data_IF_360219125547
#
_entry.id   IF_360219125547
#
_cell.length_a   1.000
_cell.length_b   1.000
_cell.length_c   1.000
_cell.angle_alpha   90.00
_cell.angle_beta   90.00
_cell.angle_gamma   90.00
#
_symmetry.space_group_name_H-M   'P 1'
#
loop_
_entity.id
_entity.type
_entity.pdbx_description
1 polymer ?
#
# COMPACT_ATOMS: atom_id res chain seq x y z
N UNK A 1 -17.95 7.67 13.84
CA UNK A 1 -17.11 6.70 13.17
C UNK A 1 -17.68 5.58 13.21
N UNK A 2 -18.27 4.56 12.25
CA UNK A 2 -19.15 3.65 12.45
C UNK A 2 -18.60 2.48 13.43
N UNK A 3 -19.63 1.80 13.96
CA UNK A 3 -19.00 -0.09 14.33
C UNK A 3 -17.47 -0.44 13.76
N UNK A 4 -17.80 -0.32 12.36
CA UNK A 4 -17.23 -1.07 11.38
C UNK A 4 -15.54 -0.50 11.71
N UNK A 5 -15.37 0.67 11.28
CA UNK A 5 -14.71 1.52 11.33
C UNK A 5 -13.42 1.45 12.69
N UNK A 6 -14.53 1.37 13.73
CA UNK A 6 -14.04 0.96 14.82
C UNK A 6 -13.30 -0.02 15.48
N UNK A 7 -13.92 -1.21 14.97
CA UNK A 7 -13.20 -3.31 14.58
C UNK A 7 -11.85 -2.77 13.78
N UNK A 8 -12.07 -2.16 12.71
CA UNK A 8 -10.82 -2.20 11.65
C UNK A 8 -9.70 -1.51 12.30
N UNK A 9 -10.04 -0.20 12.96
CA UNK A 9 -8.88 0.39 14.18
C UNK A 9 -8.82 -0.57 15.31
N UNK A 10 -9.06 -1.23 15.30
CA UNK A 10 -8.71 -2.02 16.95
C UNK A 10 -7.91 -3.02 16.09
N UNK A 11 -8.28 -3.80 14.97
CA UNK A 11 -7.55 -4.89 14.49
C UNK A 11 -6.11 -4.05 13.42
N UNK A 12 -5.98 -2.79 13.61
CA UNK A 12 -4.49 -1.90 13.01
C UNK A 12 -4.00 -1.87 13.90
N UNK A 13 -3.97 -2.03 15.36
CA UNK A 13 -2.92 -1.70 16.60
C UNK A 13 -1.80 -3.36 15.98
N UNK A 14 -0.35 -2.33 16.86
CA UNK A 14 0.42 -2.90 17.15
C UNK A 14 0.51 -5.05 17.67
N UNK A 15 0.54 -5.77 16.99
CA UNK A 15 0.52 -7.25 17.92
C UNK A 15 -0.38 -7.86 17.65
N UNK A 16 -1.74 -7.15 16.55
CA UNK A 16 -3.19 -7.76 16.25
C UNK A 16 -3.00 -8.77 15.02
N UNK A 17 -2.34 -8.29 14.60
CA UNK A 17 -2.32 -8.73 12.67
C UNK A 17 -1.07 -8.50 12.49
N UNK A 18 -0.14 -7.48 12.64
CA UNK A 18 0.93 -6.76 12.02
C UNK A 18 1.92 -6.83 13.13
N UNK A 19 3.43 -7.14 13.49
CA UNK A 19 3.91 -6.59 14.75
C UNK A 19 4.48 -4.99 15.17
N UNK A 20 4.11 -4.37 13.74
CA UNK A 20 4.23 -3.01 13.81
C UNK A 20 2.89 -2.15 13.89
N UNK A 21 2.03 -2.74 13.58
CA UNK A 21 0.45 -2.51 13.19
C UNK A 21 0.02 -1.42 11.57
N UNK A 22 -0.47 -0.66 11.69
CA UNK A 22 -0.89 0.02 10.32
C UNK A 22 -0.66 1.53 10.66
N UNK A 23 -0.44 1.86 11.96
CA UNK A 23 -1.12 3.15 11.99
C UNK A 23 0.44 3.75 12.32
N UNK A 24 1.56 3.57 12.69
CA UNK A 24 2.58 4.29 12.49
C UNK A 24 2.51 5.12 13.98
N UNK A 25 3.02 6.07 14.00
CA UNK A 25 2.87 7.02 14.74
C UNK A 25 1.62 8.22 14.80
N UNK A 26 0.44 8.03 13.79
CA UNK A 26 -0.97 8.75 13.38
C UNK A 26 -1.36 8.47 14.43
N UNK A 27 -2.28 9.81 15.04
CA UNK A 27 -2.88 10.19 15.87
C UNK A 27 -4.29 10.72 15.44
N UNK A 28 -4.50 10.83 14.42
CA UNK A 28 -5.72 10.54 13.42
C UNK A 28 -6.92 10.19 13.43
N UNK A 29 -7.93 10.08 13.57
CA UNK A 29 -9.29 8.85 13.58
C UNK A 29 -9.07 8.63 11.98
N UNK A 30 -9.46 6.93 12.26
CA UNK A 30 -9.22 6.74 10.93
C UNK A 30 -9.84 7.40 9.74
N UNK A 31 -11.48 7.56 10.27
CA UNK A 31 -12.01 8.43 9.20
C UNK A 31 -11.45 9.64 8.61
N UNK A 32 -10.84 10.26 9.42
CA UNK A 32 -9.60 11.49 8.78
C UNK A 32 -8.52 11.23 8.23
N UNK A 33 -7.93 10.24 8.78
CA UNK A 33 -6.69 9.76 7.83
C UNK A 33 -7.30 9.44 5.94
N UNK A 34 -8.22 8.53 6.19
CA UNK A 34 -8.60 8.20 4.87
C UNK A 34 -9.40 9.68 4.13
N UNK A 35 -10.17 10.29 5.03
CA UNK A 35 -10.44 11.72 4.10
C UNK A 35 -9.61 12.63 3.61
N UNK A 36 -8.70 12.90 4.20
CA UNK A 36 -7.42 13.41 4.52
C UNK A 36 -6.68 13.20 2.97
N UNK A 37 -6.27 11.70 2.97
CA UNK A 37 -5.73 11.06 2.35
C UNK A 37 -6.31 10.83 0.66
N UNK A 38 -7.86 11.04 1.12
CA UNK A 38 -8.71 10.70 -0.32
C UNK A 38 -8.65 12.49 -1.26
N UNK A 39 -8.41 13.45 -0.02
CA UNK A 39 -8.12 14.77 -0.57
C UNK A 39 -7.19 14.96 -1.54
N UNK A 40 -5.77 14.63 -0.69
CA UNK A 40 -4.68 14.69 -1.89
C UNK A 40 -4.24 14.03 -2.55
N UNK A 41 -5.16 12.29 -2.93
CA UNK A 41 -4.94 11.28 -4.04
C UNK A 41 -5.95 12.65 -5.49
N UNK A 42 -6.71 13.83 -4.76
CA UNK A 42 -7.52 13.89 -5.43
C UNK A 42 -7.04 15.52 -6.60
N UNK A 43 -6.08 15.82 -5.52
CA UNK A 43 -5.27 16.64 -5.73
C UNK A 43 -4.10 16.72 -6.89
N UNK A 44 -3.97 15.21 -6.68
CA UNK A 44 -2.47 14.60 -7.69
C UNK A 44 -3.42 14.23 -8.68
N UNK A 45 -4.49 14.21 -9.09
CA UNK A 45 -5.05 13.25 -10.30
C UNK A 45 -4.59 12.12 -10.24
N UNK A 46 -4.91 11.64 -8.97
CA UNK A 46 -4.55 9.57 -8.54
C UNK A 46 -6.29 9.39 -8.65
N UNK A 47 -6.64 8.17 -9.14
CA UNK A 47 -7.95 7.50 -8.74
C UNK A 47 -7.01 6.21 -8.32
N UNK A 48 -7.70 5.95 -6.86
CA UNK A 48 -7.26 4.81 -6.19
C UNK A 48 -7.48 3.17 -7.34
N UNK A 49 -8.40 3.27 -7.85
CA UNK A 49 -8.88 1.95 -8.51
C UNK A 49 -7.28 1.85 -9.80
N UNK A 50 -7.36 2.65 -10.60
CA UNK A 50 -6.33 2.81 -10.99
C UNK A 50 -4.96 3.15 -10.96
N UNK A 51 -4.86 3.25 -9.47
CA UNK A 51 -3.17 3.21 -8.73
C UNK A 51 -3.05 1.24 -8.27
N UNK A 52 -4.32 1.02 -8.00
CA UNK A 52 -4.25 -0.02 -7.45
C UNK A 52 -4.12 -1.29 -8.40
N UNK A 53 -4.35 -1.16 -9.81
CA UNK A 53 -4.54 -1.75 -11.20
C UNK A 53 -2.72 -1.74 -11.28
N UNK A 54 -2.71 -0.46 -11.49
CA UNK A 54 -0.77 -0.13 -11.53
C UNK A 54 0.04 -0.55 -10.77
N UNK A 55 -0.21 -1.20 -9.00
CA UNK A 55 0.28 -1.47 -8.42
C UNK A 55 0.67 -3.40 -8.25
N UNK A 56 -0.78 -3.56 -8.75
CA UNK A 56 -1.00 -5.38 -9.32
C UNK A 56 -0.22 -5.54 -10.30
N UNK A 57 0.08 -4.85 -11.62
CA UNK A 57 0.54 -4.72 -12.60
C UNK A 57 2.23 -4.31 -12.21
N UNK A 58 2.82 -3.95 -11.44
CA UNK A 58 4.56 -4.18 -11.26
C UNK A 58 4.29 -5.16 -10.37
N UNK A 59 3.40 -5.73 -9.10
CA UNK A 59 3.46 -6.80 -8.27
C UNK A 59 3.75 -8.35 -9.45
N UNK A 60 2.78 -8.49 -10.66
CA UNK A 60 2.98 -9.46 -11.28
C UNK A 60 4.00 -9.36 -12.14
N UNK A 61 4.48 -8.83 -12.98
CA UNK A 61 5.47 -8.19 -13.95
C UNK A 61 6.65 -8.93 -12.81
N UNK A 62 6.77 -8.26 -11.64
CA UNK A 62 7.89 -8.33 -10.88
C UNK A 62 8.17 -9.83 -10.05
N UNK A 63 7.42 -10.86 -9.72
CA UNK A 63 6.99 -11.91 -9.66
C UNK A 63 8.01 -12.79 -11.08
N UNK A 64 7.77 -12.23 -11.94
CA UNK A 64 8.97 -13.23 -13.30
C UNK A 64 10.08 -12.86 -12.90
N UNK A 65 10.53 -12.34 -11.59
CA UNK A 65 11.82 -12.15 -11.77
C UNK A 65 12.41 -12.79 -10.29
N UNK A 66 11.35 -14.11 -9.91
CA UNK A 66 12.37 -14.68 -8.99
C UNK A 66 12.77 -14.76 -7.49
N UNK A 67 12.58 -13.22 -7.17
CA UNK A 67 13.12 -12.11 -6.25
C UNK A 67 14.13 -11.44 -6.57
N UNK A 68 14.70 -11.43 -8.15
CA UNK A 68 15.38 -10.76 -8.49
C UNK A 68 14.58 -9.56 -9.13
N UNK A 69 15.62 -8.50 -8.82
CA UNK A 69 14.78 -6.90 -9.81
C UNK A 69 14.47 -7.21 -11.96
N UNK A 70 13.37 -6.83 -11.66
CA UNK A 70 13.32 -7.04 -13.21
C UNK A 70 12.62 -5.35 -13.63
N UNK A 71 13.41 -5.02 -15.06
CA UNK A 71 12.48 -3.97 -15.82
C UNK A 71 11.18 -4.43 -15.89
N UNK A 72 10.47 -2.96 -16.34
CA UNK A 72 9.16 -3.29 -16.19
C UNK A 72 8.78 -1.96 -16.51
N UNK A 73 7.75 -2.32 -17.85
CA UNK A 73 7.46 -1.08 -19.13
C UNK A 73 8.58 0.15 -19.34
N UNK A 74 9.95 -0.78 -19.70
CA UNK A 74 11.35 0.27 -19.58
C UNK A 74 11.68 1.26 -18.71
N UNK A 75 11.36 1.58 -18.08
CA UNK A 75 11.05 2.84 -16.94
C UNK A 75 11.14 2.73 -15.38
N UNK A 76 10.90 1.50 -15.32
CA UNK A 76 10.86 1.11 -13.34
C UNK A 76 11.72 -0.41 -13.42
N UNK A 77 12.48 -0.33 -12.49
CA UNK A 77 13.26 -1.49 -11.86
C UNK A 77 12.44 -2.18 -10.35
N UNK A 78 11.72 -3.07 -10.51
CA UNK A 78 11.03 -3.90 -10.01
C UNK A 78 11.21 -4.77 -9.28
N UNK A 79 11.09 -5.36 -7.65
CA UNK A 79 11.51 -6.54 -7.48
C UNK A 79 10.20 -6.45 -6.45
N UNK A 80 9.80 -7.89 -6.49
CA UNK A 80 9.13 -8.54 -5.62
C UNK A 80 9.71 -9.76 -4.77
N UNK A 81 9.15 -9.94 -3.41
CA UNK A 81 9.69 -10.93 -2.66
C UNK A 81 8.35 -11.46 -1.59
N UNK A 82 8.43 -13.06 -2.06
CA UNK A 82 6.88 -13.16 -1.48
C UNK A 82 7.53 -14.07 -0.05
N UNK A 83 6.45 -13.93 1.19
CA UNK A 83 7.22 -14.92 2.05
C UNK A 83 5.68 -15.87 2.26
N UNK A 84 6.53 -17.17 3.19
CA UNK A 84 5.20 -17.83 3.63
C UNK A 84 3.81 -16.98 4.22
N UNK A 85 2.69 -17.86 4.27
CA UNK A 85 2.21 -17.14 5.10
C UNK A 85 1.21 -15.78 4.46
N UNK A 86 -0.28 -15.82 5.34
CA UNK A 86 -1.27 -14.77 4.66
C UNK A 86 -1.21 -13.59 6.10
N UNK A 87 -1.79 -12.79 5.57
CA UNK A 87 -2.08 -11.32 6.47
C UNK A 87 -3.84 -11.38 6.22
N UNK A 88 -4.61 -11.06 7.26
CA UNK A 88 -6.28 -10.86 7.62
C UNK A 88 -5.96 -9.03 7.20
N UNK A 89 -6.66 -8.60 6.64
CA UNK A 89 -7.54 -7.21 6.58
C UNK A 89 -8.16 -6.77 8.03
N UNK A 90 -7.53 -5.86 8.14
CA UNK A 90 -7.92 -5.30 9.28
C UNK A 90 -9.38 -5.03 9.14
N UNK A 91 -9.78 -5.04 8.07
CA UNK A 91 -11.84 -4.83 7.93
C UNK A 91 -12.30 -6.24 8.03
N UNK A 92 -11.56 -7.21 8.09
CA UNK A 92 -11.53 -8.56 7.87
C UNK A 92 -12.93 -8.81 6.87
N UNK A 93 -12.66 -8.30 5.93
CA UNK A 93 -12.75 -8.79 4.27
C UNK A 93 -12.15 -9.75 3.33
N UNK A 94 -10.83 -10.10 3.52
CA UNK A 94 -10.32 -10.48 2.78
C UNK A 94 -8.75 -11.08 3.66
N UNK A 95 -8.37 -12.13 2.72
CA UNK A 95 -6.91 -12.63 3.34
C UNK A 95 -6.32 -12.67 2.49
N UNK A 96 -5.09 -12.25 2.42
CA UNK A 96 -3.92 -12.17 0.93
C UNK A 96 -2.39 -12.19 1.42
N UNK A 97 -1.84 -12.76 0.60
CA UNK A 97 -0.21 -13.42 0.75
C UNK A 97 0.86 -12.23 1.03
N UNK A 98 2.24 -12.65 2.12
CA UNK A 98 3.19 -11.41 2.35
C UNK A 98 3.83 -11.43 1.02
N UNK A 99 3.57 -10.23 0.33
CA UNK A 99 4.20 -10.54 -0.74
C UNK A 99 4.72 -8.73 -0.46
N UNK A 100 5.49 -8.36 -0.49
CA UNK A 100 5.92 -7.14 -0.87
C UNK A 100 6.86 -6.82 -2.02
N UNK A 101 6.27 -5.78 -2.12
CA UNK A 101 7.07 -4.82 -3.74
C UNK A 101 7.75 -3.90 -3.24
N UNK A 102 9.04 -3.90 -4.42
CA UNK A 102 9.07 -2.22 -4.44
C UNK A 102 10.10 -2.44 -5.60
N UNK A 103 9.23 -0.83 -6.21
CA UNK A 103 9.46 -0.30 -7.34
C UNK A 103 10.11 1.13 -7.26
N UNK A 104 11.19 1.22 -8.24
CA UNK A 104 12.10 1.94 -8.72
C UNK A 104 11.90 2.84 -9.81
N UNK A 105 12.20 3.84 -10.08
CA UNK A 105 11.97 4.39 -11.27
C UNK A 105 13.25 4.95 -11.65
N UNK A 106 13.57 4.29 -12.97
CA UNK A 106 14.96 4.50 -13.23
C UNK A 106 15.47 5.85 -13.30
N UNK A 107 14.67 6.84 -14.02
CA UNK A 107 15.40 8.08 -14.62
C UNK A 107 16.04 9.10 -13.36
N UNK A 108 15.38 9.01 -11.66
CA UNK A 108 15.11 9.38 -11.35
C UNK A 108 15.51 9.19 -9.57
N UNK A 109 15.60 7.84 -9.80
CA UNK A 109 15.43 6.69 -8.60
C UNK A 109 14.59 6.93 -7.32
N UNK A 110 13.26 7.68 -7.63
CA UNK A 110 11.81 7.00 -6.67
C UNK A 110 12.08 6.30 -6.52
N UNK A 111 11.23 5.93 -5.28
CA UNK A 111 11.09 4.30 -4.86
C UNK A 111 9.91 4.14 -3.76
N UNK A 112 8.77 3.24 -4.42
CA UNK A 112 7.50 3.13 -3.38
C UNK A 112 7.98 1.30 -2.90
N UNK A 113 7.35 1.17 -2.08
CA UNK A 113 7.30 0.25 -1.30
C UNK A 113 6.12 0.20 -0.72
N UNK A 114 5.78 -1.75 -0.79
CA UNK A 114 3.99 -1.74 -0.56
C UNK A 114 4.08 -3.40 -0.86
N UNK A 115 2.74 -3.76 -0.31
CA UNK A 115 2.54 -5.36 -0.44
C UNK A 115 1.19 -5.29 -1.14
N UNK A 116 0.96 -7.09 -1.39
CA UNK A 116 -0.31 -7.22 -1.86
C UNK A 116 -1.97 -6.46 -1.10
N UNK A 117 -1.55 -6.77 0.49
CA UNK A 117 -2.75 -6.23 1.03
C UNK A 117 -2.46 -4.30 1.50
N UNK A 118 -1.50 -3.90 1.12
CA UNK A 118 -1.77 -2.45 0.77
C UNK A 118 -2.55 -2.28 -0.46
N UNK A 119 -2.28 -2.61 -2.00
CA UNK A 119 -2.93 -2.61 -2.91
C UNK A 119 -5.08 -2.66 -2.54
N UNK A 120 -5.23 -3.65 -1.41
CA UNK A 120 -6.33 -4.27 -1.28
C UNK A 120 -7.23 -2.91 -0.43
N UNK A 121 -6.45 -2.41 0.63
CA UNK A 121 -6.56 -1.15 1.16
C UNK A 121 -6.66 0.33 0.80
N UNK A 122 -5.67 0.06 -0.04
CA UNK A 122 -6.14 1.46 -0.69
C UNK A 122 -7.42 1.20 -1.99
N UNK A 123 -7.65 0.07 -2.38
CA UNK A 123 -8.57 0.01 -3.40
C UNK A 123 -10.38 -0.39 -2.79
N UNK A 124 -10.07 -0.99 -1.97
CA UNK A 124 -11.18 -1.08 -1.01
C UNK A 124 -11.83 0.45 0.14
N UNK A 125 -10.64 0.26 0.62
CA UNK A 125 -11.57 1.48 1.83
C UNK A 125 -10.71 2.73 1.56
N UNK A 126 -9.35 2.63 0.59
CA UNK A 126 -9.01 4.25 0.14
C UNK A 126 -8.36 4.30 1.93
N UNK A 127 -7.79 3.38 2.28
CA UNK A 127 -6.86 3.41 3.32
C UNK A 127 -5.21 3.12 3.01
N UNK A 128 -4.50 4.36 3.47
CA UNK A 128 -2.85 4.47 2.66
C UNK A 128 -2.42 4.04 3.65
N UNK A 129 -2.40 3.58 4.49
CA UNK A 129 -1.67 3.09 6.00
C UNK A 129 -1.52 4.38 6.77
N UNK A 130 -1.31 4.76 7.96
CA UNK A 130 -0.94 5.81 9.09
C UNK A 130 0.28 6.50 8.87
N UNK A 131 0.58 7.70 8.95
CA UNK A 131 1.74 8.35 9.05
C UNK A 131 3.17 7.51 9.89
N UNK A 132 3.87 7.59 8.97
CA UNK A 132 5.28 6.86 10.12
C UNK A 132 5.09 5.19 10.03
N UNK A 133 4.01 4.55 9.43
CA UNK A 133 4.07 3.33 9.43
C UNK A 133 5.08 2.85 7.67
N UNK A 134 5.53 1.58 7.96
CA UNK A 134 6.70 1.14 7.43
C UNK A 134 5.75 1.22 5.68
N UNK A 135 4.73 0.53 5.78
CA UNK A 135 3.65 0.20 4.46
C UNK A 135 3.43 1.81 3.80
N UNK A 136 3.46 2.95 4.73
CA UNK A 136 2.30 4.12 4.29
C UNK A 136 2.76 3.95 2.72
N UNK A 137 1.57 4.37 2.06
CA UNK A 137 1.38 4.68 0.02
C UNK A 137 1.55 6.22 0.12
N UNK A 138 2.78 7.09 0.19
CA UNK A 138 2.41 8.31 0.26
C UNK A 138 2.12 8.78 -1.00
N UNK A 139 0.79 9.88 -1.04
CA UNK A 139 0.38 9.96 -2.18
C UNK A 139 1.31 10.98 -3.12
N UNK A 140 2.52 12.21 -2.59
CA UNK A 140 3.25 12.98 -3.49
C UNK A 140 3.95 11.69 -3.66
N UNK A 141 4.83 10.98 -3.32
CA UNK A 141 5.67 9.67 -3.75
C UNK A 141 5.21 8.92 -4.84
N UNK A 142 3.87 8.28 -4.88
CA UNK A 142 3.41 7.64 -5.98
C UNK A 142 2.98 8.99 -7.25
N UNK A 143 3.20 10.16 -6.58
CA UNK A 143 2.89 11.10 -7.86
C UNK A 143 4.05 11.85 -8.44
N UNK A 144 5.17 11.61 -8.36
CA UNK A 144 6.75 11.43 -8.46
C UNK A 144 6.75 10.48 -9.73
N UNK A 145 6.60 9.21 -8.82
CA UNK A 145 7.10 8.09 -9.02
C UNK A 145 6.56 7.31 -11.03
N UNK A 146 5.23 8.23 -11.07
CA UNK A 146 4.57 7.97 -11.59
C UNK A 146 4.28 8.55 -13.11
N UNK A 147 4.44 9.90 -12.80
CA UNK A 147 4.35 11.25 -13.81
C UNK A 147 6.00 11.32 -14.40
#
# INVERSE_FOLDING_TARGET
>A
MTPELKKARENMDPGIITAEGFLGSDSRSLSTIIDEDAQLLRNFELEPADLAERFRHFMEEGRKGLGEPVTVDSDWLVKTDEARGHLACPWEDGIFRKINVTVERKDNGEKIFFTDLSIHLLEAHGFLEGHGSSFRLEPELINKLLK
#
